data_IF_996327659940
#
_entry.id   IF_996327659940
#
_cell.length_a   1.000
_cell.length_b   1.000
_cell.length_c   1.000
_cell.angle_alpha   90.00
_cell.angle_beta   90.00
_cell.angle_gamma   90.00
#
_symmetry.space_group_name_H-M   'P 1'
#
loop_
_entity.id
_entity.type
_entity.pdbx_description
1 polymer ?
#
# COMPACT_ATOMS: atom_id res chain seq x y z
N UNK A 1 15.49 -14.29 -7.32
CA UNK A 1 15.37 -13.54 -6.47
C UNK A 1 13.73 -13.84 -6.40
N UNK A 2 13.22 -13.73 -4.94
CA UNK A 2 12.58 -13.87 -3.96
C UNK A 2 11.49 -12.44 -3.31
N UNK A 3 10.53 -12.75 -3.74
CA UNK A 3 9.63 -11.32 -3.59
C UNK A 3 8.39 -11.46 -2.89
N UNK A 4 8.54 -10.86 -1.33
CA UNK A 4 7.43 -11.40 -0.44
C UNK A 4 6.32 -10.43 -0.67
N UNK A 5 5.09 -10.51 -1.07
CA UNK A 5 3.86 -9.72 -1.20
C UNK A 5 2.64 -9.57 -0.26
N UNK A 6 2.45 -8.86 0.29
CA UNK A 6 1.44 -8.72 1.01
C UNK A 6 -0.12 -8.13 0.87
N UNK A 7 -0.67 -9.08 0.49
CA UNK A 7 -2.67 -8.57 0.57
C UNK A 7 -2.70 -8.36 2.13
N UNK A 8 -3.94 -7.53 1.99
CA UNK A 8 -4.99 -7.26 3.66
C UNK A 8 -6.18 -7.24 2.39
N UNK A 9 -7.12 -8.11 2.89
CA UNK A 9 -8.32 -8.01 2.50
C UNK A 9 -9.17 -9.24 3.25
N UNK A 10 -10.21 -8.12 4.23
CA UNK A 10 -11.34 -8.69 5.10
C UNK A 10 -13.00 -8.42 4.66
N UNK A 11 -13.58 -9.13 5.50
CA UNK A 11 -14.97 -9.06 4.45
C UNK A 11 -15.14 -9.52 3.19
N UNK A 12 -15.71 -8.53 2.08
CA UNK A 12 -15.80 -8.74 0.93
C UNK A 12 -14.68 -8.19 0.16
N UNK A 13 -13.65 -7.53 0.88
CA UNK A 13 -12.36 -7.51 -0.10
C UNK A 13 -11.39 -8.54 0.27
N UNK A 14 -11.97 -9.62 0.87
CA UNK A 14 -11.12 -11.12 0.93
C UNK A 14 -11.34 -12.08 -0.73
N UNK A 15 -12.45 -11.09 -1.48
CA UNK A 15 -12.89 -12.08 -2.89
C UNK A 15 -11.93 -11.82 -3.73
N UNK A 16 -11.38 -10.60 -3.42
CA UNK A 16 -10.65 -9.78 -4.35
C UNK A 16 -9.17 -11.02 -4.92
N UNK A 17 -8.74 -11.55 -4.04
CA UNK A 17 -7.12 -12.59 -4.25
C UNK A 17 -8.09 -13.70 -5.53
N UNK A 18 -9.06 -13.56 -5.49
CA UNK A 18 -9.20 -15.18 -6.97
C UNK A 18 -8.83 -14.23 -8.09
N UNK A 19 -8.84 -12.68 -7.86
CA UNK A 19 -8.16 -11.96 -9.39
C UNK A 19 -6.29 -11.34 -8.96
N UNK A 20 -6.38 -11.02 -7.74
CA UNK A 20 -5.34 -10.45 -7.42
C UNK A 20 -4.40 -11.80 -7.90
N UNK A 21 -4.10 -13.01 -6.81
CA UNK A 21 -3.33 -13.58 -6.83
C UNK A 21 -2.95 -14.12 -8.60
N UNK A 22 -3.95 -14.87 -9.39
CA UNK A 22 -3.39 -15.20 -10.90
C UNK A 22 -2.69 -13.77 -10.99
N UNK A 23 -3.09 -13.02 -11.18
CA UNK A 23 -2.85 -11.24 -11.94
C UNK A 23 -1.29 -11.00 -11.51
N UNK A 24 -1.00 -11.34 -10.58
CA UNK A 24 0.69 -11.05 -9.59
C UNK A 24 1.13 -12.04 -10.06
N UNK A 25 0.83 -13.53 -10.72
CA UNK A 25 1.75 -14.75 -10.81
C UNK A 25 2.03 -14.87 -11.94
N UNK A 26 1.08 -14.35 -12.85
CA UNK A 26 1.27 -14.07 -14.14
C UNK A 26 2.08 -12.53 -14.34
N UNK A 27 1.52 -11.11 -14.21
CA UNK A 27 2.36 -9.99 -14.74
C UNK A 27 3.91 -9.39 -13.90
N UNK A 28 3.46 -9.85 -12.26
CA UNK A 28 4.25 -8.96 -11.28
C UNK A 28 5.30 -9.74 -11.26
N UNK A 29 6.74 -9.17 -11.46
CA UNK A 29 7.71 -9.85 -11.59
C UNK A 29 7.95 -10.99 -12.11
N UNK A 30 7.77 -11.38 -13.31
CA UNK A 30 7.59 -12.64 -13.88
C UNK A 30 8.48 -13.93 -13.64
N UNK A 31 10.07 -13.26 -13.31
CA UNK A 31 10.84 -14.19 -13.05
C UNK A 31 11.18 -14.89 -12.11
N UNK A 32 10.82 -13.64 -10.90
CA UNK A 32 10.77 -14.20 -9.20
C UNK A 32 9.97 -15.22 -8.59
N UNK A 33 10.23 -16.09 -8.09
CA UNK A 33 9.66 -16.79 -6.96
C UNK A 33 8.80 -15.55 -5.89
N UNK A 34 7.70 -16.04 -5.68
CA UNK A 34 6.40 -15.04 -5.48
C UNK A 34 6.54 -15.57 -3.78
N UNK A 35 6.30 -15.21 -2.78
CA UNK A 35 5.50 -15.50 -1.44
C UNK A 35 4.58 -14.75 -0.94
N UNK A 36 3.30 -15.01 -0.77
CA UNK A 36 2.29 -14.20 -0.07
C UNK A 36 1.54 -14.22 1.14
N UNK A 37 1.71 -13.35 1.88
CA UNK A 37 1.11 -12.85 3.09
C UNK A 37 -0.34 -12.66 3.24
N UNK A 38 -1.24 -13.29 3.16
CA UNK A 38 -2.53 -13.18 2.92
C UNK A 38 -3.25 -12.43 4.45
N UNK A 39 -3.76 -11.30 4.75
CA UNK A 39 -4.11 -10.86 5.96
C UNK A 39 -5.39 -11.16 5.73
N UNK A 40 -6.69 -11.63 6.22
CA UNK A 40 -8.31 -12.10 6.03
C UNK A 40 -8.69 -12.22 7.46
N UNK A 41 -9.86 -12.24 7.50
CA UNK A 41 -10.53 -12.53 8.45
C UNK A 41 -11.63 -13.88 7.98
N UNK A 42 -11.56 -14.75 7.10
CA UNK A 42 -11.31 -15.81 6.25
C UNK A 42 -10.50 -16.78 5.92
N UNK A 43 -9.96 -17.02 6.71
CA UNK A 43 -9.06 -18.03 7.32
C UNK A 43 -8.78 -19.36 6.27
N UNK A 44 -10.28 -19.94 6.65
CA UNK A 44 -10.58 -21.66 6.40
C UNK A 44 -11.24 -21.25 4.90
N UNK A 45 -10.64 -20.05 4.16
CA UNK A 45 -11.58 -19.78 2.74
C UNK A 45 -10.96 -20.58 1.48
N UNK A 46 -10.99 -21.43 0.77
CA UNK A 46 -10.40 -22.24 -0.21
C UNK A 46 -9.42 -21.31 -1.21
N UNK A 47 -9.53 -19.81 -1.31
CA UNK A 47 -9.12 -18.79 -2.33
C UNK A 47 -7.72 -18.78 -2.31
N UNK A 48 -7.64 -18.79 -0.90
CA UNK A 48 -6.42 -18.75 -0.03
C UNK A 48 -5.54 -19.53 0.31
N UNK A 49 -6.01 -21.28 -0.14
CA UNK A 49 -5.22 -22.47 -0.11
C UNK A 49 -4.37 -22.47 -1.48
N UNK A 50 -3.67 -21.91 -2.07
CA UNK A 50 -2.71 -21.92 -2.77
C UNK A 50 -1.08 -21.90 -2.81
N UNK A 51 -0.42 -22.21 -3.59
CA UNK A 51 1.28 -22.23 -3.17
C UNK A 51 2.11 -21.45 -2.79
N UNK A 52 2.92 -21.52 -1.94
CA UNK A 52 3.26 -20.15 -1.23
C UNK A 52 2.41 -18.73 -1.01
N UNK A 53 1.12 -19.29 -0.36
CA UNK A 53 0.33 -18.36 0.23
C UNK A 53 0.41 -18.92 1.79
N UNK A 54 0.69 -17.78 2.44
CA UNK A 54 0.49 -17.99 4.32
C UNK A 54 -0.57 -16.95 4.64
N UNK A 55 -1.02 -17.47 5.48
CA UNK A 55 -2.35 -17.21 5.59
C UNK A 55 -1.85 -16.44 7.00
N UNK A 56 -2.21 -15.18 7.18
CA UNK A 56 -2.11 -14.31 9.00
C UNK A 56 -3.60 -13.88 8.92
N UNK A 57 -4.13 -14.40 9.65
CA UNK A 57 -5.99 -14.06 10.64
C UNK A 57 -6.01 -13.13 11.16
N UNK A 58 -6.25 -12.05 10.39
CA UNK A 58 -6.61 -10.96 11.55
C UNK A 58 -8.27 -10.69 11.48
N UNK A 59 -9.05 -10.19 12.55
CA UNK A 59 -10.18 -9.56 12.71
C UNK A 59 -10.68 -8.55 12.08
N UNK A 60 -11.88 -8.46 11.00
CA UNK A 60 -12.43 -7.37 10.06
C UNK A 60 -11.93 -5.97 11.37
N UNK A 61 -11.88 -4.89 10.82
CA UNK A 61 -11.65 -3.44 11.37
C UNK A 61 -12.63 -2.76 10.75
N UNK A 62 -13.14 -1.88 11.07
CA UNK A 62 -13.83 -0.71 9.98
C UNK A 62 -12.94 0.22 9.50
N UNK A 63 -12.75 0.68 8.17
CA UNK A 63 -12.29 1.84 7.69
C UNK A 63 -12.67 3.12 8.55
N UNK A 64 -11.17 4.27 9.19
CA UNK A 64 -10.39 3.91 8.60
C UNK A 64 -9.14 2.83 9.13
N UNK A 65 -9.81 2.21 10.38
CA UNK A 65 -8.68 1.18 10.64
C UNK A 65 -7.74 0.27 10.41
N UNK A 66 -8.65 -0.51 9.07
CA UNK A 66 -8.31 -1.59 8.35
C UNK A 66 -6.93 -1.12 7.69
N UNK A 67 -7.07 -0.06 7.10
CA UNK A 67 -6.23 0.85 6.66
C UNK A 67 -4.78 1.30 7.46
N UNK A 68 -4.47 2.06 8.47
CA UNK A 68 -4.24 2.76 9.36
C UNK A 68 -3.72 1.85 10.01
N UNK A 69 -3.80 1.00 10.14
CA UNK A 69 -3.41 -0.46 11.19
C UNK A 69 -2.40 -1.52 10.25
N UNK A 70 -2.51 -1.30 8.86
CA UNK A 70 -1.90 -2.24 8.30
C UNK A 70 -0.52 -2.35 8.35
N UNK A 71 0.69 -1.58 8.57
CA UNK A 71 2.33 -1.29 9.16
C UNK A 71 2.34 -2.87 10.54
N UNK A 72 1.11 -2.61 11.78
CA UNK A 72 1.53 -2.89 12.53
C UNK A 72 0.57 -4.72 12.32
N UNK A 73 -0.52 -4.97 11.23
CA UNK A 73 -0.30 -6.03 10.66
C UNK A 73 1.16 -6.63 10.55
N UNK A 74 1.28 -5.98 9.49
CA UNK A 74 2.68 -6.57 9.04
C UNK A 74 4.07 -6.84 9.33
N UNK A 75 4.13 -5.73 10.84
CA UNK A 75 5.08 -5.70 11.60
C UNK A 75 5.53 -7.18 12.00
N UNK A 76 3.97 -7.81 12.52
CA UNK A 76 3.78 -9.12 13.28
C UNK A 76 4.53 -10.50 12.74
N UNK A 77 4.66 -10.52 11.01
CA UNK A 77 5.05 -11.48 10.58
C UNK A 77 6.14 -10.90 9.53
N UNK A 78 7.16 -10.66 10.00
CA UNK A 78 8.23 -9.83 9.44
C UNK A 78 9.08 -11.20 9.58
N UNK A 79 9.32 -12.22 10.56
CA UNK A 79 9.88 -12.97 10.27
C UNK A 79 9.68 -13.93 9.14
N UNK A 80 8.54 -14.25 8.66
CA UNK A 80 7.89 -14.86 7.58
C UNK A 80 8.99 -14.59 6.25
N UNK A 81 9.28 -13.33 6.17
CA UNK A 81 9.98 -12.52 5.45
C UNK A 81 11.48 -12.52 4.87
N UNK A 82 11.53 -13.32 6.28
CA UNK A 82 13.15 -13.10 6.07
C UNK A 82 13.98 -13.54 5.27
N UNK A 83 13.55 -15.04 4.22
CA UNK A 83 14.43 -15.05 3.19
C UNK A 83 14.01 -14.26 1.58
N UNK A 84 13.13 -13.33 1.85
CA UNK A 84 12.63 -12.47 0.80
C UNK A 84 13.94 -11.28 0.47
N UNK A 85 14.40 -10.74 -1.18
CA UNK A 85 15.01 -9.79 -1.13
C UNK A 85 14.56 -8.58 -1.33
N UNK A 86 13.20 -9.07 -2.09
CA UNK A 86 11.84 -7.71 -2.16
C UNK A 86 10.72 -7.96 -0.82
N UNK A 87 10.25 -7.12 -0.76
CA UNK A 87 9.13 -6.99 -0.24
C UNK A 87 7.82 -5.86 -0.77
N UNK A 88 6.67 -6.57 -1.17
CA UNK A 88 6.15 -5.11 -1.88
C UNK A 88 4.57 -5.21 -1.34
N UNK A 89 3.70 -4.50 -0.71
CA UNK A 89 2.70 -4.23 -0.17
C UNK A 89 1.98 -3.37 -1.68
N UNK A 90 0.48 -4.53 -1.75
CA UNK A 90 -0.35 -3.91 -2.90
C UNK A 90 -1.81 -3.99 -2.45
N UNK A 91 -2.79 -2.96 -2.67
CA UNK A 91 -4.12 -3.31 -1.96
C UNK A 91 -4.47 -4.51 -2.85
N UNK A 92 -5.66 -4.78 -2.16
CA UNK A 92 -6.27 -6.14 -2.34
C UNK A 92 -6.97 -5.61 -3.93
N UNK A 93 -7.72 -4.79 -4.33
CA UNK A 93 -8.45 -4.19 -5.47
C UNK A 93 -7.38 -3.35 -6.16
N UNK A 94 -5.89 -4.03 -6.48
CA UNK A 94 -4.72 -2.85 -7.44
C UNK A 94 -4.38 -4.50 -8.29
N UNK A 95 -5.24 -4.83 -9.37
CA UNK A 95 -4.37 -5.36 -9.72
C UNK A 95 -3.58 -5.46 -11.46
N UNK A 96 -2.32 -6.04 -11.36
CA UNK A 96 -1.26 -5.87 -12.78
C UNK A 96 -2.48 -6.36 -14.24
N UNK A 97 -2.16 -5.91 -14.72
CA UNK A 97 -2.38 -5.99 -16.07
C UNK A 97 -1.67 -6.22 -17.32
N UNK A 98 -0.36 -6.06 -16.99
CA UNK A 98 0.55 -6.37 -18.26
C UNK A 98 2.29 -6.54 -17.18
N UNK A 99 3.04 -7.47 -18.05
CA UNK A 99 4.32 -8.30 -17.06
C UNK A 99 4.89 -6.69 -16.60
N UNK A 100 5.74 -6.84 -15.14
CA UNK A 100 6.05 -5.67 -15.02
C UNK A 100 7.15 -5.89 -14.73
N UNK A 101 8.42 -5.69 -14.48
CA UNK A 101 9.55 -6.06 -13.99
C UNK A 101 10.11 -5.42 -12.34
N UNK A 102 11.22 -6.37 -11.79
CA UNK A 102 11.63 -5.64 -10.33
C UNK A 102 12.71 -4.78 -10.10
N UNK A 103 13.12 -4.53 -11.80
CA UNK A 103 13.77 -3.03 -12.33
C UNK A 103 13.40 -2.30 -12.58
N UNK A 104 11.81 -2.52 -13.59
CA UNK A 104 10.89 -1.38 -13.41
C UNK A 104 10.55 -1.05 -12.04
N UNK A 105 10.08 -1.71 -11.36
CA UNK A 105 9.55 -1.45 -9.50
C UNK A 105 10.43 -0.44 -9.01
N UNK A 106 11.88 -1.18 -8.77
CA UNK A 106 12.80 -0.31 -8.04
C UNK A 106 13.32 0.64 -8.74
N UNK A 107 14.07 0.49 -10.11
CA UNK A 107 15.66 0.64 -10.71
C UNK A 107 16.86 0.66 -9.74
N UNK A 108 17.04 1.65 -9.28
CA UNK A 108 18.39 1.79 -8.62
C UNK A 108 18.20 1.92 -7.00
N UNK A 109 16.91 2.16 -6.53
CA UNK A 109 16.41 2.48 -5.66
C UNK A 109 16.37 0.94 -4.23
N UNK A 110 16.05 1.97 -3.01
CA UNK A 110 16.03 0.78 -1.82
C UNK A 110 14.32 0.61 -1.79
N UNK A 111 13.56 1.79 -2.05
CA UNK A 111 12.06 2.13 -1.83
C UNK A 111 11.33 2.32 -2.86
N UNK A 112 10.40 1.84 -2.60
CA UNK A 112 9.15 2.04 -3.88
C UNK A 112 7.75 2.41 -3.44
N UNK A 113 6.99 4.36 -4.05
CA UNK A 113 6.00 4.26 -3.89
C UNK A 113 5.51 4.58 -5.49
N UNK A 114 4.08 4.52 -5.49
CA UNK A 114 3.36 5.17 -6.74
C UNK A 114 2.73 6.70 -6.37
N UNK A 115 3.21 7.29 -7.55
CA UNK A 115 2.85 8.64 -7.53
C UNK A 115 1.38 8.38 -7.77
N UNK A 116 0.71 9.68 -6.83
CA UNK A 116 -1.00 9.41 -6.65
C UNK A 116 -1.27 10.13 -8.07
N UNK A 117 -2.87 9.56 -8.77
CA UNK A 117 -2.95 9.94 -9.93
C UNK A 117 -3.49 10.98 -9.84
N UNK A 118 -4.38 11.77 -8.42
CA UNK A 118 -4.96 13.18 -8.70
C UNK A 118 -3.95 13.97 -8.39
N UNK A 119 -2.80 13.90 -7.96
CA UNK A 119 -1.79 14.85 -7.30
C UNK A 119 -0.49 15.07 -8.57
N UNK A 120 -0.67 14.51 -9.99
CA UNK A 120 0.81 14.25 -10.66
C UNK A 120 1.68 15.74 -10.39
N UNK A 121 0.30 17.12 -10.59
CA UNK A 121 1.32 18.63 -10.99
C UNK A 121 0.94 19.31 -9.64
N UNK A 122 0.97 18.47 -8.36
CA UNK A 122 0.19 19.21 -7.06
C UNK A 122 1.07 18.97 -6.07
N UNK A 123 1.31 19.75 -4.89
CA UNK A 123 1.64 19.01 -3.85
C UNK A 123 0.97 18.76 -3.46
N UNK A 124 0.26 17.35 -3.65
CA UNK A 124 -0.97 16.66 -2.70
C UNK A 124 -1.08 16.89 -1.15
N UNK A 125 -2.05 16.14 -0.92
CA UNK A 125 -2.49 16.72 0.49
C UNK A 125 -1.76 16.19 1.52
N UNK A 126 -0.27 16.37 2.11
CA UNK A 126 0.29 15.56 3.06
C UNK A 126 -0.14 16.69 4.53
N UNK A 127 0.04 15.60 5.48
CA UNK A 127 -0.18 15.74 6.77
C UNK A 127 0.81 17.41 7.21
N UNK A 128 0.27 18.37 8.25
CA UNK A 128 0.49 19.15 8.27
C UNK A 128 0.53 19.48 9.88
N UNK A 129 -0.35 18.70 10.67
CA UNK A 129 -0.69 18.95 11.82
C UNK A 129 1.13 18.48 12.53
N UNK A 130 1.37 19.41 13.35
CA UNK A 130 2.54 18.91 13.78
C UNK A 130 2.92 18.49 15.15
N UNK A 131 1.91 18.32 15.53
CA UNK A 131 1.08 17.12 16.87
C UNK A 131 1.07 15.93 15.94
N UNK A 132 0.96 15.18 14.66
CA UNK A 132 1.20 13.84 14.58
C UNK A 132 2.35 13.68 13.85
N UNK A 133 2.79 12.46 13.90
CA UNK A 133 4.01 11.85 13.47
C UNK A 133 4.50 11.97 12.36
N UNK A 134 2.54 11.79 11.50
CA UNK A 134 3.07 12.05 9.97
C UNK A 134 2.91 13.14 9.18
N UNK A 135 3.48 14.12 10.17
CA UNK A 135 3.58 15.78 9.98
C UNK A 135 5.09 16.20 9.17
N UNK A 136 4.63 16.33 7.85
CA UNK A 136 5.85 16.31 6.71
C UNK A 136 5.91 18.27 7.21
N UNK A 137 7.52 17.88 6.77
CA UNK A 137 8.25 19.53 7.32
C UNK A 137 7.96 20.28 5.89
N UNK A 138 7.51 21.59 6.46
CA UNK A 138 7.58 22.64 5.23
C UNK A 138 8.99 22.14 4.38
N UNK A 139 10.06 21.97 4.50
CA UNK A 139 11.25 21.90 3.86
C UNK A 139 11.22 20.87 2.37
N UNK A 140 10.47 19.66 3.01
CA UNK A 140 9.93 18.57 2.44
C UNK A 140 8.62 18.71 1.75
N UNK A 141 8.22 19.22 1.52
CA UNK A 141 6.54 19.40 0.48
C UNK A 141 6.95 19.66 -0.66
N UNK A 142 7.93 20.44 -0.84
CA UNK A 142 8.02 20.78 -2.45
C UNK A 142 8.62 20.34 -3.31
N UNK A 143 9.56 18.97 -2.55
CA UNK A 143 10.29 18.32 -2.51
C UNK A 143 10.38 17.25 -3.05
N UNK A 144 8.64 16.64 -3.06
CA UNK A 144 8.57 15.11 -2.44
C UNK A 144 7.20 15.30 -3.40
N UNK A 145 6.75 14.31 -4.15
CA UNK A 145 5.76 13.45 -5.10
C UNK A 145 4.78 13.04 -3.84
N UNK A 146 3.89 13.22 -3.95
CA UNK A 146 2.71 12.56 -2.90
C UNK A 146 2.46 11.19 -3.97
N UNK A 147 2.49 10.46 -2.99
CA UNK A 147 2.00 9.05 -3.05
C UNK A 147 1.04 8.31 -2.65
N UNK A 148 0.26 7.56 -4.03
CA UNK A 148 -0.59 6.59 -2.68
C UNK A 148 -0.63 5.35 -2.21
N UNK A 149 -1.10 5.48 -1.43
CA UNK A 149 -1.16 4.29 0.11
C UNK A 149 -1.40 2.70 -0.84
N UNK A 150 -1.60 2.65 -2.19
CA UNK A 150 -2.06 1.18 -2.68
C UNK A 150 -1.00 0.42 -2.87
N UNK A 151 0.30 0.85 -3.47
CA UNK A 151 1.46 0.67 -3.69
C UNK A 151 2.60 0.83 -3.70
N UNK A 152 3.46 -0.02 -2.14
CA UNK A 152 4.53 0.61 -1.74
C UNK A 152 5.51 -0.78 -1.44
N UNK A 153 6.83 -0.58 -0.77
CA UNK A 153 7.84 -1.62 -0.80
C UNK A 153 8.97 -1.37 -0.86
N UNK A 154 9.97 -2.49 -0.94
CA UNK A 154 11.32 -1.82 -0.48
C UNK A 154 12.34 -3.43 -0.77
N UNK A 155 13.44 -2.94 -0.94
CA UNK A 155 14.41 -4.36 -0.24
C UNK A 155 14.20 -5.03 1.41
N UNK A 156 14.31 -5.63 1.15
CA UNK A 156 13.74 -6.60 2.68
C UNK A 156 14.16 -5.54 4.00
N UNK A 157 15.53 -5.45 4.02
CA UNK A 157 15.66 -4.44 5.29
C UNK A 157 15.50 -3.08 5.08
N UNK A 158 15.51 -2.60 4.27
CA UNK A 158 14.50 -1.07 4.16
C UNK A 158 12.88 -1.10 4.54
N UNK A 159 12.04 -2.21 3.78
CA UNK A 159 10.93 -2.55 3.97
C UNK A 159 10.79 -3.20 5.55
N UNK A 160 11.41 -3.54 6.14
CA UNK A 160 11.42 -4.04 7.34
C UNK A 160 11.55 -2.89 8.57
N UNK A 161 12.85 -1.57 8.19
CA UNK A 161 12.51 -1.00 8.87
C UNK A 161 11.31 0.23 8.70
N UNK A 162 10.97 0.42 7.42
CA UNK A 162 10.50 1.10 7.31
C UNK A 162 8.36 0.83 7.84
N UNK A 163 8.73 -0.72 7.93
CA UNK A 163 7.29 -1.23 8.41
C UNK A 163 7.22 -0.80 9.50
N UNK A 164 8.70 -0.95 10.67
CA UNK A 164 8.87 -0.69 12.43
C UNK A 164 8.44 1.01 12.74
N UNK A 165 8.86 1.51 11.87
CA UNK A 165 9.16 3.25 12.05
C UNK A 165 7.58 3.69 12.09
N UNK A 166 6.93 2.96 11.06
CA UNK A 166 5.77 3.54 11.00
C UNK A 166 4.85 2.52 11.82
N UNK A 167 4.68 1.47 12.13
CA UNK A 167 3.66 0.99 12.99
C UNK A 167 4.13 1.87 14.61
N UNK A 168 5.05 2.08 14.83
CA UNK A 168 5.55 2.98 15.86
C UNK A 168 5.08 4.17 15.71
N UNK A 169 4.78 5.42 14.80
CA UNK A 169 4.56 6.01 14.08
C UNK A 169 2.92 6.22 14.64
N UNK A 170 2.09 5.27 14.10
CA UNK A 170 0.46 5.10 13.92
C UNK A 170 0.79 4.96 15.50
N UNK A 171 1.12 4.14 16.07
CA UNK A 171 0.86 3.47 17.81
C UNK A 171 0.76 5.01 18.53
N UNK A 172 1.62 5.61 18.32
CA UNK A 172 2.26 7.46 18.75
C UNK A 172 0.93 8.38 18.87
N UNK A 173 0.50 8.29 17.49
CA UNK A 173 -0.76 9.10 17.05
C UNK A 173 -2.08 8.85 17.55
N UNK A 174 -2.29 7.37 17.69
CA UNK A 174 -3.52 6.49 18.49
C UNK A 174 -3.56 7.43 20.04
N UNK A 175 -2.34 7.00 20.44
CA UNK A 175 -1.94 7.52 22.01
C UNK A 175 -2.23 8.60 22.43
N UNK A 176 -2.15 9.55 21.56
CA UNK A 176 -2.34 10.74 21.52
C UNK A 176 -3.63 11.58 21.03
N UNK A 177 -4.66 10.16 20.30
CA UNK A 177 -6.03 10.35 19.84
C UNK A 177 -5.88 11.16 18.82
N UNK A 178 -4.62 10.67 17.95
CA UNK A 178 -4.73 11.81 16.68
C UNK A 178 -4.56 10.45 15.94
N UNK A 179 -5.11 10.89 14.74
CA UNK A 179 -5.32 10.15 13.09
C UNK A 179 -4.61 10.93 12.29
N UNK A 180 -3.85 10.86 11.72
CA UNK A 180 -3.38 11.46 10.57
C UNK A 180 -4.45 11.28 9.16
N UNK A 181 -4.27 12.84 8.45
CA UNK A 181 -6.03 13.20 7.85
C UNK A 181 -5.74 11.94 6.45
N UNK A 182 -4.94 11.41 6.12
CA UNK A 182 -4.75 10.39 5.09
C UNK A 182 -4.67 9.10 5.65
N UNK A 183 -4.90 8.97 7.11
CA UNK A 183 -3.97 7.70 7.81
C UNK A 183 -3.09 7.26 7.67
N UNK A 184 -2.84 5.89 7.22
CA UNK A 184 -1.93 5.12 6.82
C UNK A 184 -0.56 6.01 5.67
N UNK A 185 -1.33 6.39 4.40
CA UNK A 185 -0.96 7.25 3.56
C UNK A 185 -0.22 8.66 3.98
N UNK A 186 -0.80 8.95 5.13
CA UNK A 186 -0.06 10.42 5.82
C UNK A 186 1.20 9.85 6.12
N UNK A 187 1.29 8.56 7.39
CA UNK A 187 2.38 8.19 7.59
C UNK A 187 3.59 7.94 6.64
N UNK A 188 3.20 7.29 5.62
CA UNK A 188 4.07 7.06 4.27
C UNK A 188 4.50 7.87 3.48
N UNK A 189 4.10 9.01 3.34
CA UNK A 189 4.34 9.85 2.50
C UNK A 189 5.35 11.24 3.41
N UNK A 190 5.02 11.05 4.76
CA UNK A 190 6.06 11.62 5.66
C UNK A 190 7.38 10.41 5.55
N UNK A 191 7.30 9.14 5.79
CA UNK A 191 8.46 8.31 5.57
C UNK A 191 9.26 8.79 4.61
N UNK A 192 8.46 8.60 3.08
CA UNK A 192 9.04 9.10 1.98
C UNK A 192 9.67 10.24 1.71
N UNK A 193 9.18 11.16 1.85
CA UNK A 193 9.47 12.67 2.07
C UNK A 193 10.94 12.84 2.53
N UNK A 194 11.08 12.11 4.00
CA UNK A 194 12.27 12.12 4.82
C UNK A 194 13.29 11.16 4.21
N UNK A 195 13.18 10.31 3.25
CA UNK A 195 14.07 9.53 2.42
C UNK A 195 13.97 9.45 0.67
N UNK A 196 13.13 10.77 0.29
CA UNK A 196 13.47 10.78 -1.23
C UNK A 196 14.37 10.43 -1.99
N UNK A 197 15.39 10.22 -1.90
CA UNK A 197 17.00 9.92 -2.80
C UNK A 197 16.53 8.31 -2.51
N UNK A 198 16.21 7.65 -1.76
CA UNK A 198 16.00 5.81 -1.51
C UNK A 198 14.99 5.57 -2.30
N UNK A 199 13.82 6.47 -2.34
CA UNK A 199 12.47 5.99 -3.10
C UNK A 199 12.14 6.18 -4.58
N UNK A 200 11.94 5.14 -5.44
CA UNK A 200 11.77 5.31 -6.60
C UNK A 200 10.29 5.25 -6.73
N UNK A 201 9.55 6.89 -7.19
CA UNK A 201 8.52 6.81 -7.66
C UNK A 201 7.71 6.64 -9.03
N UNK A 202 6.85 5.59 -8.93
CA UNK A 202 6.33 4.84 -9.93
C UNK A 202 5.47 5.47 -10.71
N UNK A 203 5.50 5.83 -11.59
CA UNK A 203 4.39 6.89 -12.63
C UNK A 203 2.71 6.48 -12.05
N UNK A 204 1.91 7.26 -12.41
CA UNK A 204 0.41 7.15 -11.96
C UNK A 204 -0.19 5.92 -12.97
N UNK A 205 0.34 5.10 -13.91
CA UNK A 205 -0.13 3.93 -14.26
C UNK A 205 0.01 2.65 -14.02
N UNK A 206 0.57 2.91 -12.59
CA UNK A 206 0.74 1.92 -11.74
C UNK A 206 -0.49 1.67 -10.98
N UNK A 207 -1.60 2.86 -10.50
CA UNK A 207 -2.53 2.57 -9.81
C UNK A 207 -3.76 3.46 -10.72
N UNK A 208 -3.84 2.94 -11.84
CA UNK A 208 -4.80 3.72 -13.05
C UNK A 208 -6.10 3.10 -12.27
N UNK A 209 -6.92 4.18 -12.10
CA UNK A 209 -8.23 3.78 -11.62
C UNK A 209 -9.09 3.16 -12.71
N UNK A 210 -9.94 2.32 -12.64
CA UNK A 210 -10.59 2.07 -13.53
C UNK A 210 -11.55 2.92 -14.41
N UNK A 211 -12.37 3.81 -13.37
CA UNK A 211 -13.12 4.89 -13.57
C UNK A 211 -12.72 6.11 -13.43
N UNK A 212 -13.01 7.20 -14.33
CA UNK A 212 -12.30 8.40 -14.54
C UNK A 212 -11.19 8.50 -14.62
N UNK A 213 -10.32 9.86 -14.52
CA UNK A 213 -9.15 10.03 -14.30
C UNK A 213 -8.71 9.31 -16.41
N UNK A 214 -9.46 9.76 -17.00
CA UNK A 214 -9.22 9.18 -18.52
C UNK A 214 -7.67 9.75 -19.24
N UNK A 215 -7.46 11.45 -17.89
CA UNK A 215 -5.79 11.50 -18.84
C UNK A 215 -4.90 10.72 -18.28
N UNK A 216 -4.85 10.23 -17.21
CA UNK A 216 -3.96 8.97 -16.84
C UNK A 216 -4.14 7.75 -17.53
N UNK A 217 -4.79 7.50 -18.29
CA UNK A 217 -4.71 6.40 -19.14
C UNK A 217 -4.79 6.56 -20.75
N UNK A 218 -4.44 8.01 -20.83
CA UNK A 218 -3.52 8.68 -22.55
C UNK A 218 -2.82 9.12 -22.39
N UNK A 219 -1.80 9.19 -21.02
CA UNK A 219 -0.45 9.78 -21.03
C UNK A 219 0.77 8.49 -20.26
N UNK A 220 -0.32 7.81 -19.47
CA UNK A 220 0.80 6.32 -19.21
C UNK A 220 -0.02 5.24 -19.67
N UNK A 221 0.52 4.34 -19.59
CA UNK A 221 0.16 3.01 -20.14
C UNK A 221 -0.21 2.61 -18.80
N UNK A 222 -1.32 1.53 -18.43
CA UNK A 222 -1.47 0.80 -17.27
C UNK A 222 -1.01 -0.25 -17.17
N UNK A 223 -0.16 -0.12 -16.13
CA UNK A 223 0.30 -1.40 -16.15
C UNK A 223 -0.19 -2.04 -14.41
N UNK A 224 -0.81 -1.57 -13.98
CA UNK A 224 -2.29 -2.12 -13.18
C UNK A 224 -3.10 -1.17 -12.71
N UNK A 225 -4.57 -1.72 -12.27
CA UNK A 225 -5.43 -1.37 -13.21
C UNK A 225 -6.36 -1.27 -11.16
N UNK A 226 -6.84 -0.08 -10.57
CA UNK A 226 -7.72 0.04 -9.94
C UNK A 226 -8.51 0.28 -9.83
N UNK A 227 -9.50 -1.34 -9.52
CA UNK A 227 -10.52 -2.02 -9.92
C UNK A 227 -12.05 -1.21 -8.90
N UNK A 228 -12.73 -0.59 -9.64
CA UNK A 228 -13.97 0.20 -9.51
C UNK A 228 -14.72 -0.86 -8.15
N UNK A 229 -15.42 0.05 -7.38
CA UNK A 229 -16.76 -0.71 -6.27
C UNK A 229 -17.54 0.09 -6.01
N UNK A 230 -18.46 -0.59 -6.28
CA UNK A 230 -19.70 0.19 -5.60
C UNK A 230 -20.18 0.46 -4.25
N UNK A 231 -19.51 1.24 -3.44
CA UNK A 231 -19.82 1.55 -2.25
C UNK A 231 -20.77 1.11 -1.22
N UNK A 232 -22.20 0.87 -2.29
CA UNK A 232 -23.52 0.25 -1.19
C UNK A 232 -22.58 -0.91 -0.65
N UNK A 233 -21.90 -1.72 -1.51
CA UNK A 233 -20.82 -3.47 -1.27
C UNK A 233 -19.68 -3.46 -0.53
N UNK A 234 -19.29 -1.79 -0.12
CA UNK A 234 -17.97 -2.05 0.19
C UNK A 234 -18.12 -0.76 1.18
N UNK A 235 -19.48 -0.67 2.37
CA UNK A 235 -19.64 0.71 3.14
C UNK A 235 -17.95 1.27 3.45
N UNK A 236 -17.57 2.38 3.80
CA UNK A 236 -17.39 3.14 4.91
C UNK A 236 -17.89 3.51 5.99
N UNK A 237 -17.28 3.55 6.94
CA UNK A 237 -17.69 4.20 8.28
C UNK A 237 -18.33 5.28 8.49
N UNK A 238 -20.11 5.84 8.33
CA UNK A 238 -20.26 7.30 8.04
C UNK A 238 -19.82 8.10 9.07
N UNK A 239 -18.66 9.29 9.21
CA UNK A 239 -18.38 9.75 10.12
C UNK A 239 -17.01 9.92 10.07
N UNK A 240 -16.13 8.96 9.41
CA UNK A 240 -15.03 9.09 8.89
C UNK A 240 -14.75 9.61 8.14
N UNK A 241 -15.66 11.29 7.88
CA UNK A 241 -15.10 12.36 7.27
C UNK A 241 -13.33 12.62 7.45
N UNK A 242 -12.21 12.87 6.52
CA UNK A 242 -11.02 13.36 6.69
C UNK A 242 -10.61 14.41 8.02
N UNK A 243 -9.98 13.09 8.76
CA UNK A 243 -9.11 13.04 8.99
C UNK A 243 -9.67 13.44 11.05
N UNK A 244 -10.73 13.76 11.27
CA UNK A 244 -11.16 13.73 12.73
C UNK A 244 -12.22 12.75 13.42
N UNK A 245 -11.81 12.02 14.14
CA UNK A 245 -12.59 11.44 14.97
C UNK A 245 -13.41 12.54 15.65
N UNK A 246 -14.85 12.63 15.30
CA UNK A 246 -15.17 13.65 16.33
C UNK A 246 -15.36 13.03 17.67
#
# INVERSE_FOLDING_TARGET
MKVGIIFIGTNKYADFFQLYYPACEEYLAPTAEKHYIAFTDQDDNEIFQKDRVTVAKIKHYPWPYITLLRFKFISKVLNILEDMDYCLFIDADLIPQSPISLEEIFGDKSLVGVCHPGFINNVGPFETNIHSTAGVLNEHLNLSTYCQGCLWGGRKNDFFQMVKVLSERVDKDLSNNLIAAWHDESHMNRYFAERRNQVHTLHPGFATPEQGYDHIKKEYETKMLHLHKDMKDYPRFEGAGHGRLK
#
